data_IF_437583981159
#
_entry.id   IF_437583981159
#
_cell.length_a   1.000
_cell.length_b   1.000
_cell.length_c   1.000
_cell.angle_alpha   90.00
_cell.angle_beta   90.00
_cell.angle_gamma   90.00
#
_symmetry.space_group_name_H-M   'P 1'
#
loop_
_entity.id
_entity.type
_entity.pdbx_description
1 polymer ?
#
# COMPACT_ATOMS: atom_id res chain seq x y z
N UNK A 1 15.49 -9.37 17.57
CA UNK A 1 14.67 -8.65 18.40
C UNK A 1 13.30 -7.80 18.50
N UNK A 2 11.95 -8.87 18.45
CA UNK A 2 11.21 -7.96 18.44
C UNK A 2 11.45 -6.52 19.32
N UNK A 3 11.21 -5.86 17.87
CA UNK A 3 10.80 -4.12 18.70
C UNK A 3 9.41 -4.33 18.96
N UNK A 4 8.84 -4.25 20.82
CA UNK A 4 7.90 -4.04 20.94
C UNK A 4 7.37 -2.57 20.79
N UNK A 5 6.49 -2.83 19.53
CA UNK A 5 5.84 -1.35 19.56
C UNK A 5 4.66 -1.36 20.79
N UNK A 6 4.99 0.14 21.44
CA UNK A 6 3.78 0.20 22.81
C UNK A 6 2.40 -0.28 22.69
N UNK A 7 2.06 -1.25 23.19
CA UNK A 7 1.16 -2.03 22.90
C UNK A 7 -0.22 -0.87 23.32
N UNK A 8 -1.26 -0.55 22.76
CA UNK A 8 -2.52 0.27 22.76
C UNK A 8 -3.08 0.13 24.24
N UNK A 9 -3.55 0.22 25.61
CA UNK A 9 -4.37 -0.02 26.47
C UNK A 9 -5.83 -0.45 25.43
N UNK A 10 -6.22 -2.05 26.17
CA UNK A 10 -7.57 -2.46 25.77
C UNK A 10 -8.38 -1.80 25.74
N UNK A 11 -8.62 -0.74 26.14
CA UNK A 11 -10.03 0.59 26.19
C UNK A 11 -9.57 1.06 24.52
N UNK A 12 -8.61 1.66 24.83
CA UNK A 12 -7.97 2.59 23.62
C UNK A 12 -8.16 2.13 22.65
N UNK A 13 -7.84 0.26 22.68
CA UNK A 13 -8.17 -0.11 21.45
C UNK A 13 -9.39 -0.46 20.55
N UNK A 14 -10.67 -0.86 21.83
CA UNK A 14 -12.00 -0.98 21.70
C UNK A 14 -12.42 0.47 21.04
N UNK A 15 -12.21 1.20 21.94
CA UNK A 15 -12.88 2.30 21.69
C UNK A 15 -12.35 3.06 19.89
N UNK A 16 -11.06 3.11 19.43
CA UNK A 16 -10.93 2.68 18.21
C UNK A 16 -11.49 1.96 17.08
N UNK A 17 -11.70 0.72 17.48
CA UNK A 17 -12.12 -0.15 16.77
C UNK A 17 -14.26 0.68 16.90
N UNK A 18 -14.70 0.76 17.68
CA UNK A 18 -15.95 1.20 17.97
C UNK A 18 -16.21 2.55 17.38
N UNK A 19 -15.00 3.63 16.75
CA UNK A 19 -15.16 4.48 16.34
C UNK A 19 -15.01 4.24 15.05
N UNK A 20 -14.11 3.47 14.46
CA UNK A 20 -14.25 3.03 13.10
C UNK A 20 -15.68 2.30 12.50
N UNK A 21 -16.08 1.12 13.29
CA UNK A 21 -17.24 0.51 12.82
C UNK A 21 -19.03 0.99 12.94
N UNK A 22 -18.42 2.22 13.93
CA UNK A 22 -20.07 3.37 14.32
C UNK A 22 -19.34 4.70 13.47
N UNK A 23 -18.57 4.43 12.73
CA UNK A 23 -18.69 6.03 11.77
C UNK A 23 -19.59 6.08 11.16
N UNK A 24 -20.28 7.08 11.18
CA UNK A 24 -21.94 6.81 9.73
C UNK A 24 -20.97 7.28 8.24
N UNK A 25 -19.85 7.95 8.16
CA UNK A 25 -19.41 7.87 6.94
C UNK A 25 -19.02 6.17 6.44
N UNK A 26 -18.23 5.63 7.07
CA UNK A 26 -18.08 3.91 6.79
C UNK A 26 -18.92 2.77 6.48
N UNK A 27 -20.30 3.27 7.41
CA UNK A 27 -21.80 2.75 7.24
C UNK A 27 -22.07 3.59 5.91
N UNK A 28 -22.29 4.78 5.54
CA UNK A 28 -22.94 4.75 4.62
C UNK A 28 -22.26 4.50 3.50
N UNK A 29 -20.80 4.72 2.93
CA UNK A 29 -20.31 4.11 1.96
C UNK A 29 -20.22 2.51 1.67
N UNK A 30 -20.63 2.12 2.87
CA UNK A 30 -20.40 0.08 2.75
C UNK A 30 -22.06 -0.03 2.53
N UNK A 31 -23.30 0.62 2.71
CA UNK A 31 -24.13 0.33 2.57
C UNK A 31 -24.82 0.94 1.02
N UNK A 32 -24.17 1.03 0.63
CA UNK A 32 -23.97 1.65 -0.74
C UNK A 32 -23.25 0.49 -1.66
N UNK A 33 -23.38 -0.28 -1.29
CA UNK A 33 -22.61 -1.70 -2.52
C UNK A 33 -20.94 -1.44 -2.66
N UNK A 34 -20.68 -0.42 -1.95
CA UNK A 34 -18.81 -0.54 -2.05
C UNK A 34 -18.01 -1.22 -1.20
N UNK A 35 -17.03 -2.22 -1.45
CA UNK A 35 -16.87 -2.76 -0.77
C UNK A 35 -14.99 -2.57 -0.16
N UNK A 36 -14.71 -1.26 0.79
CA UNK A 36 -14.09 -0.24 1.15
C UNK A 36 -14.12 -0.67 2.50
N UNK A 37 -14.85 -1.25 3.18
CA UNK A 37 -14.80 -1.97 4.71
C UNK A 37 -13.71 -3.09 4.44
N UNK A 38 -14.26 -3.95 3.20
CA UNK A 38 -13.56 -5.19 3.05
C UNK A 38 -12.10 -5.27 3.17
N UNK A 39 -11.84 -4.09 1.76
CA UNK A 39 -10.20 -3.58 0.93
C UNK A 39 -9.95 -3.63 2.97
N UNK A 40 -10.28 -2.52 3.61
CA UNK A 40 -9.78 -2.20 4.93
C UNK A 40 -9.18 -3.36 6.11
N UNK A 41 -9.90 -3.75 5.83
CA UNK A 41 -9.96 -5.28 6.95
C UNK A 41 -8.88 -5.98 6.15
N UNK A 42 -8.81 -6.44 4.63
CA UNK A 42 -7.67 -7.11 4.46
C UNK A 42 -6.35 -6.57 4.20
N UNK A 43 -6.06 -4.83 4.39
CA UNK A 43 -4.98 -4.06 4.62
C UNK A 43 -4.87 -4.64 6.08
N UNK A 44 -5.36 -4.37 6.73
CA UNK A 44 -5.43 -4.32 8.22
C UNK A 44 -4.85 -5.77 8.52
N UNK A 45 -5.77 -6.81 7.82
CA UNK A 45 -5.02 -8.19 8.09
C UNK A 45 -3.86 -8.79 7.66
N UNK A 46 -3.66 -7.80 6.71
CA UNK A 46 -2.02 -7.87 6.01
C UNK A 46 -0.92 -7.81 7.30
N UNK A 47 -1.16 -6.26 7.65
CA UNK A 47 -0.16 -5.88 8.46
C UNK A 47 -0.30 -6.69 9.83
N UNK A 48 -1.42 -7.07 9.98
CA UNK A 48 -1.36 -8.14 11.44
C UNK A 48 -1.19 -9.57 11.39
N UNK A 49 -0.89 -9.78 10.40
CA UNK A 49 -0.96 -11.25 9.55
C UNK A 49 1.31 -10.96 9.62
N UNK A 50 1.45 -10.23 9.18
CA UNK A 50 3.00 -8.88 9.62
C UNK A 50 3.68 -9.56 10.69
N UNK A 51 2.79 -8.33 11.49
CA UNK A 51 3.23 -8.69 12.31
C UNK A 51 3.42 -9.72 13.44
N UNK A 52 2.49 -11.08 13.42
CA UNK A 52 2.82 -12.17 14.01
C UNK A 52 3.99 -13.02 13.19
N UNK A 53 4.59 -12.40 11.81
CA UNK A 53 5.84 -12.56 11.57
C UNK A 53 5.08 -14.01 10.17
N UNK A 54 3.82 -13.95 9.84
CA UNK A 54 3.35 -14.91 8.96
C UNK A 54 3.36 -14.32 7.55
N UNK A 55 4.74 -14.49 7.25
CA UNK A 55 4.88 -13.54 5.94
C UNK A 55 3.91 -13.92 4.66
N UNK A 56 2.99 -15.26 4.14
CA UNK A 56 2.97 -15.63 2.80
C UNK A 56 1.03 -15.63 3.39
N UNK A 57 0.34 -15.13 4.71
CA UNK A 57 -0.69 -14.75 4.67
C UNK A 57 -1.04 -13.31 4.76
N UNK A 58 0.33 -12.77 5.19
CA UNK A 58 0.36 -11.17 4.96
C UNK A 58 0.35 -10.67 3.53
N UNK A 59 1.21 -11.23 2.83
CA UNK A 59 1.29 -11.11 1.10
C UNK A 59 0.28 -11.26 0.69
N UNK A 60 -0.53 -12.71 1.23
CA UNK A 60 -1.88 -13.16 0.34
C UNK A 60 -3.44 -12.10 0.57
N UNK A 61 -3.24 -12.13 1.44
CA UNK A 61 -3.93 -10.82 2.16
C UNK A 61 -4.03 -9.00 1.46
N UNK A 62 -2.63 -8.91 1.01
CA UNK A 62 -2.59 -7.73 0.20
C UNK A 62 -2.76 -7.84 -1.25
N UNK A 63 -2.37 -9.13 -1.70
CA UNK A 63 -2.74 -9.04 -3.01
C UNK A 63 -4.23 -9.12 -3.22
N UNK A 64 -4.70 -10.02 -2.00
CA UNK A 64 -6.52 -9.82 -2.88
C UNK A 64 -7.15 -8.74 -2.53
N UNK A 65 -6.73 -7.62 -1.50
CA UNK A 65 -6.72 -5.96 -1.21
C UNK A 65 -6.48 -5.29 -2.51
N UNK A 66 -5.42 -5.54 -2.76
CA UNK A 66 -5.15 -5.19 -4.47
C UNK A 66 -6.13 -5.55 -5.74
N UNK A 67 -6.37 -7.25 -5.79
CA UNK A 67 -7.11 -7.55 -6.45
C UNK A 67 -8.54 -6.68 -6.46
N UNK A 68 -8.93 -6.44 -5.43
CA UNK A 68 -10.68 -6.37 -5.44
C UNK A 68 -10.49 -4.39 -5.79
N UNK A 69 -9.41 -3.48 -5.10
CA UNK A 69 -9.22 -2.27 -5.52
C UNK A 69 -7.93 -1.70 -5.82
N UNK A 70 -6.96 -1.16 -6.82
CA UNK A 70 -6.04 -0.90 -7.20
C UNK A 70 -5.03 -0.12 -5.80
N UNK A 71 -5.69 0.85 -5.54
CA UNK A 71 -4.92 1.62 -4.69
C UNK A 71 -3.92 1.22 -3.00
N UNK A 72 -4.94 -0.12 -2.52
CA UNK A 72 -3.93 -0.79 -1.57
C UNK A 72 -2.98 -1.25 -2.13
N UNK A 73 -1.81 -1.09 -3.13
CA UNK A 73 -1.05 -1.32 -4.05
C UNK A 73 0.22 -0.53 -3.19
N UNK A 74 -0.20 1.03 -2.88
CA UNK A 74 0.81 1.64 -2.11
C UNK A 74 1.20 1.55 -0.68
N UNK A 75 0.72 0.24 0.00
CA UNK A 75 1.42 -0.28 1.22
C UNK A 75 2.23 -1.28 0.84
N UNK A 76 2.69 -2.08 -0.24
CA UNK A 76 3.42 -3.28 -1.21
C UNK A 76 4.64 -2.44 -0.07
N UNK A 77 5.36 -1.51 -0.92
CA UNK A 77 7.01 -1.13 -0.66
C UNK A 77 6.66 -1.03 1.26
N UNK A 78 5.99 0.09 2.04
CA UNK A 78 6.27 0.07 3.22
C UNK A 78 6.22 -1.49 4.03
N UNK A 79 5.17 -2.09 3.68
CA UNK A 79 5.25 -3.62 4.09
C UNK A 79 6.05 -4.38 3.59
N UNK A 80 6.96 -4.40 2.46
CA UNK A 80 8.29 -5.16 2.29
C UNK A 80 9.40 -4.17 2.96
N UNK A 81 9.27 -3.26 2.97
CA UNK A 81 10.65 -2.49 4.01
C UNK A 81 10.53 -2.68 5.55
N UNK A 82 9.17 -3.02 5.53
CA UNK A 82 8.98 -3.33 7.15
C UNK A 82 9.68 -4.68 7.77
N UNK A 83 9.87 -5.66 7.10
CA UNK A 83 10.23 -7.18 7.32
C UNK A 83 11.99 -6.79 7.43
N UNK A 84 12.12 -7.71 8.90
CA UNK A 84 13.28 -7.54 8.92
C UNK A 84 14.36 -7.62 7.90
N UNK A 85 15.72 -7.61 7.70
CA UNK A 85 16.71 -8.04 6.87
C UNK A 85 17.39 -9.46 7.90
N UNK A 86 17.39 -10.28 7.31
CA UNK A 86 18.28 -11.61 8.03
C UNK A 86 19.50 -12.02 7.98
N UNK A 87 19.95 -11.06 8.48
CA UNK A 87 21.57 -11.43 8.82
C UNK A 87 22.12 -12.87 9.05
N UNK A 88 23.17 -12.66 7.90
CA UNK A 88 23.74 -14.20 8.50
C UNK A 88 24.61 -13.93 10.05
N UNK A 89 23.92 -15.38 11.35
CA UNK A 89 24.83 -15.52 11.85
C UNK A 89 26.02 -15.48 12.24
N UNK A 90 26.61 -14.48 12.66
CA UNK A 90 28.07 -14.90 12.11
C UNK A 90 29.40 -13.72 12.21
N UNK A 91 28.39 -12.71 11.52
CA UNK A 91 28.77 -11.08 11.72
C UNK A 91 28.75 -10.60 12.54
N UNK A 92 29.60 -10.30 13.99
CA UNK A 92 29.60 -9.20 14.61
C UNK A 92 29.60 -7.84 13.83
N UNK A 93 28.76 -7.22 14.54
CA UNK A 93 29.04 -5.50 14.25
C UNK A 93 29.78 -5.07 14.84
N UNK A 94 31.06 -5.46 14.44
CA UNK A 94 32.46 -4.89 14.62
C UNK A 94 32.64 -3.79 13.85
N UNK A 95 32.81 -2.95 14.39
CA UNK A 95 33.88 -1.35 13.85
C UNK A 95 34.43 -0.91 12.54
N UNK A 96 34.09 -0.40 11.90
CA UNK A 96 34.82 0.16 10.62
C UNK A 96 34.25 1.36 9.80
N UNK A 97 33.89 2.09 9.82
CA UNK A 97 34.22 3.08 8.24
C UNK A 97 32.57 3.82 8.48
N UNK A 98 32.32 4.97 8.70
CA UNK A 98 31.78 5.85 7.69
C UNK A 98 31.57 5.66 6.59
N UNK A 99 30.51 5.06 5.80
CA UNK A 99 29.54 5.43 4.33
C UNK A 99 29.66 3.82 3.72
N UNK A 100 29.16 2.99 3.91
CA UNK A 100 28.22 2.15 3.20
C UNK A 100 26.82 2.95 2.62
N UNK A 101 27.46 3.35 1.61
CA UNK A 101 26.87 4.10 0.37
C UNK A 101 25.37 3.92 0.21
N UNK A 102 23.85 4.67 0.09
CA UNK A 102 22.63 3.94 -0.02
C UNK A 102 22.64 3.14 -0.57
N UNK A 103 23.47 3.06 -1.82
CA UNK A 103 22.93 1.81 -2.86
C UNK A 103 23.54 0.77 -2.20
N UNK A 104 24.51 0.35 -1.03
CA UNK A 104 24.31 -0.66 -0.34
C UNK A 104 23.53 -0.92 0.24
N UNK A 105 23.14 -0.26 1.02
CA UNK A 105 21.80 -0.78 1.93
C UNK A 105 20.64 -1.27 0.87
N UNK A 106 20.16 -0.35 -0.34
CA UNK A 106 19.37 -0.43 -1.22
C UNK A 106 19.55 -1.87 -1.55
N UNK A 107 20.54 -2.05 -2.02
CA UNK A 107 20.80 -3.68 -2.07
C UNK A 107 20.69 -4.85 -1.30
N UNK A 108 20.95 -4.54 -0.09
CA UNK A 108 20.73 -5.86 1.40
C UNK A 108 19.48 -5.55 1.24
N UNK A 109 18.74 -4.21 1.22
CA UNK A 109 16.96 -4.69 1.40
C UNK A 109 16.44 -5.17 0.34
N UNK A 110 16.89 -5.29 -1.01
CA UNK A 110 16.45 -5.90 -2.04
C UNK A 110 16.87 -7.51 -2.16
N UNK A 111 17.88 -8.03 -1.41
CA UNK A 111 18.36 -9.20 -1.82
C UNK A 111 18.20 -10.39 -0.50
N UNK A 112 16.85 -9.63 0.39
CA UNK A 112 16.82 -10.93 1.54
C UNK A 112 15.10 -11.98 1.03
N UNK A 113 15.46 -12.96 1.01
CA UNK A 113 14.16 -13.87 0.36
C UNK A 113 12.98 -14.24 0.35
N UNK A 114 13.20 -13.70 2.47
CA UNK A 114 11.74 -13.66 3.03
C UNK A 114 10.89 -12.57 2.62
N UNK A 115 11.70 -11.39 1.99
CA UNK A 115 10.85 -9.70 1.29
C UNK A 115 10.22 -10.50 -0.02
N UNK A 116 10.79 -10.88 -0.80
CA UNK A 116 10.44 -12.03 -2.09
C UNK A 116 9.37 -13.03 -1.56
N UNK A 117 9.62 -13.21 -0.62
CA UNK A 117 8.35 -14.37 -0.64
C UNK A 117 7.47 -13.63 -0.45
N UNK A 118 7.07 -12.82 0.90
CA UNK A 118 5.86 -11.52 0.83
C UNK A 118 5.70 -11.27 -0.42
N UNK A 119 6.16 -10.88 -1.04
CA UNK A 119 5.88 -9.94 -2.72
C UNK A 119 5.40 -11.17 -3.48
N UNK A 120 5.93 -12.27 -3.67
CA UNK A 120 5.57 -13.44 -4.32
C UNK A 120 4.37 -13.70 -3.87
N UNK A 121 4.03 -14.00 -2.94
CA UNK A 121 2.53 -14.65 -2.03
C UNK A 121 1.55 -13.11 -2.37
N UNK A 122 1.80 -11.36 -2.20
CA UNK A 122 0.92 -11.31 -2.55
C UNK A 122 0.87 -11.01 -4.44
N UNK A 123 1.63 -10.97 -5.38
CA UNK A 123 1.41 -11.59 -6.24
C UNK A 123 1.02 -12.80 -6.73
N UNK A 124 0.90 -13.99 -6.30
CA UNK A 124 0.49 -14.97 -6.75
C UNK A 124 -1.21 -14.77 -6.22
N UNK A 125 -1.56 -14.40 -4.75
CA UNK A 125 -3.37 -14.02 -4.70
C UNK A 125 -3.37 -13.10 -5.86
N UNK A 126 -3.04 -11.84 -6.01
CA UNK A 126 -3.51 -10.52 -7.18
C UNK A 126 -3.72 -11.62 -8.31
N UNK A 127 -2.78 -12.07 -8.96
CA UNK A 127 -2.75 -12.43 -10.64
C UNK A 127 -3.72 -13.93 -10.34
N UNK A 128 -3.27 -14.73 -9.17
CA UNK A 128 -4.40 -15.82 -9.44
C UNK A 128 -6.28 -15.88 -9.30
N UNK A 129 -6.81 -14.78 -8.19
CA UNK A 129 -8.11 -13.73 -8.33
C UNK A 129 -8.13 -13.63 -9.81
N UNK A 130 -7.54 -12.76 -9.86
CA UNK A 130 -7.46 -12.20 -11.58
C UNK A 130 -7.70 -13.25 -12.72
N UNK A 131 -6.83 -14.43 -12.96
CA UNK A 131 -6.98 -15.46 -14.05
C UNK A 131 -7.73 -16.35 -13.72
N UNK A 132 -8.41 -16.41 -12.67
CA UNK A 132 -10.01 -17.23 -11.73
C UNK A 132 -10.96 -16.22 -12.66
N UNK A 133 -11.06 -14.97 -12.61
CA UNK A 133 -12.03 -13.81 -13.09
C UNK A 133 -11.88 -13.95 -14.40
N UNK A 134 -10.81 -13.62 -14.71
CA UNK A 134 -10.67 -14.03 -16.26
C UNK A 134 -11.07 -14.89 -17.22
N UNK A 135 -11.08 -16.16 -16.25
CA UNK A 135 -11.20 -17.43 -16.94
C UNK A 135 -12.84 -17.73 -16.79
N UNK A 136 -13.51 -17.29 -15.43
CA UNK A 136 -14.88 -17.30 -15.37
C UNK A 136 -15.40 -16.28 -16.72
N UNK A 137 -15.25 -14.99 -16.69
CA UNK A 137 -15.65 -13.37 -17.26
C UNK A 137 -14.73 -13.41 -18.62
N UNK A 138 -13.66 -13.93 -19.02
CA UNK A 138 -13.64 -13.58 -20.22
C UNK A 138 -12.74 -12.31 -20.50
N UNK A 139 -12.91 -11.29 -21.28
CA UNK A 139 -12.06 -10.08 -21.58
C UNK A 139 -13.23 -9.04 -20.90
N UNK A 140 -14.56 -9.00 -20.91
CA UNK A 140 -15.18 -8.47 -20.24
C UNK A 140 -14.72 -8.13 -18.98
N UNK A 141 -14.36 -8.88 -18.13
CA UNK A 141 -13.98 -8.83 -16.52
C UNK A 141 -12.77 -7.58 -16.51
N UNK A 142 -11.74 -7.92 -17.57
CA UNK A 142 -9.89 -6.96 -17.50
C UNK A 142 -10.97 -5.51 -18.14
N UNK A 143 -11.54 -5.69 -18.96
CA UNK A 143 -12.31 -4.03 -19.37
C UNK A 143 -12.73 -3.10 -18.27
N UNK A 144 -13.95 -3.94 -17.69
CA UNK A 144 -14.62 -3.56 -16.48
C UNK A 144 -13.87 -3.14 -15.26
N UNK A 145 -13.29 -4.45 -15.01
CA UNK A 145 -12.17 -4.05 -13.76
C UNK A 145 -10.94 -2.64 -13.89
N UNK A 146 -10.56 -2.70 -14.67
CA UNK A 146 -9.17 -2.33 -14.74
C UNK A 146 -8.96 -1.63 -15.62
N UNK A 147 -9.23 -1.30 -16.94
CA UNK A 147 -8.89 -0.94 -18.32
C UNK A 147 -9.95 0.50 -18.09
N UNK A 148 -11.14 0.16 -18.05
CA UNK A 148 -12.59 1.32 -17.97
C UNK A 148 -11.90 2.46 -16.68
N UNK A 149 -11.64 2.16 -15.51
CA UNK A 149 -11.41 2.94 -14.70
C UNK A 149 -9.46 3.66 -15.05
N UNK A 150 -9.00 3.03 -15.79
CA UNK A 150 -7.00 3.57 -16.46
C UNK A 150 -7.59 5.10 -17.28
N UNK A 151 -8.75 4.25 -18.42
CA UNK A 151 -9.21 5.28 -19.03
C UNK A 151 -10.36 6.66 -19.17
N UNK A 152 -10.87 6.15 -18.21
CA UNK A 152 -12.00 7.14 -17.38
C UNK A 152 -11.33 8.16 -17.04
N UNK A 153 -11.54 9.36 -17.51
CA UNK A 153 -10.87 10.98 -16.68
C UNK A 153 -11.84 11.38 -16.28
N UNK A 154 -12.03 11.68 -14.98
CA UNK A 154 -13.49 12.14 -13.71
C UNK A 154 -12.59 13.01 -13.87
N UNK A 155 -12.56 14.15 -14.11
CA UNK A 155 -11.97 15.89 -13.90
C UNK A 155 -13.03 16.22 -12.67
N UNK A 156 -14.18 15.93 -12.54
CA UNK A 156 -15.01 16.87 -11.81
C UNK A 156 -15.26 15.92 -10.64
N UNK A 157 -14.80 15.41 -10.59
CA UNK A 157 -14.74 14.87 -8.89
C UNK A 157 -13.06 14.45 -8.69
N UNK A 158 -11.80 15.34 -9.11
CA UNK A 158 -10.52 15.12 -8.92
C UNK A 158 -9.97 16.07 -7.34
N UNK A 159 -9.66 15.32 -6.42
CA UNK A 159 -9.60 16.46 -5.27
C UNK A 159 -8.13 16.81 -5.34
N UNK A 160 -7.54 16.34 -6.08
CA UNK A 160 -6.03 17.01 -6.42
C UNK A 160 -6.17 18.06 -6.40
N UNK A 161 -4.64 19.23 -6.10
CA UNK A 161 -4.86 20.66 -6.09
C UNK A 161 -4.42 21.20 -7.63
N UNK A 162 -4.37 19.97 -8.71
CA UNK A 162 -4.31 20.64 -9.67
C UNK A 162 -5.44 20.16 -10.83
N UNK A 163 -6.60 19.50 -9.92
CA UNK A 163 -8.09 20.05 -10.57
C UNK A 163 -8.39 21.38 -11.32
N UNK A 164 -8.17 22.38 -10.69
CA UNK A 164 -8.57 23.44 -11.58
C UNK A 164 -8.25 24.05 -12.83
N UNK A 165 -6.24 23.73 -12.79
CA UNK A 165 -5.74 24.10 -13.89
C UNK A 165 -5.71 22.39 -15.20
N UNK A 166 -6.20 21.24 -14.27
CA UNK A 166 -6.76 20.45 -15.83
C UNK A 166 -7.64 20.72 -16.18
N UNK A 167 -8.97 21.37 -15.36
CA UNK A 167 -10.13 21.98 -16.04
C UNK A 167 -9.98 23.04 -17.05
N UNK A 168 -8.96 23.89 -16.93
CA UNK A 168 -9.37 24.89 -17.66
C UNK A 168 -8.13 24.75 -18.86
N UNK A 169 -7.51 23.48 -18.82
CA UNK A 169 -6.53 23.39 -20.12
C UNK A 169 -7.02 22.08 -21.10
N UNK A 170 -8.40 22.09 -20.54
CA UNK A 170 -8.75 21.06 -21.89
C UNK A 170 -8.49 19.96 -22.41
N UNK A 171 -7.98 19.01 -21.65
CA UNK A 171 -7.07 17.93 -22.22
C UNK A 171 -5.88 17.89 -23.09
N UNK A 172 -5.63 18.75 -23.54
CA UNK A 172 -4.33 19.50 -24.26
C UNK A 172 -3.00 18.94 -23.91
N UNK A 173 -2.19 18.49 -24.60
CA UNK A 173 -1.01 17.32 -24.65
C UNK A 173 -0.22 18.23 -23.74
N UNK A 174 0.10 19.37 -23.15
CA UNK A 174 0.51 20.11 -22.07
C UNK A 174 -0.29 19.73 -20.66
N UNK A 175 -2.24 20.14 -20.88
CA UNK A 175 -2.64 19.11 -20.09
C UNK A 175 -2.57 18.00 -19.07
N UNK A 176 -2.10 17.06 -20.06
CA UNK A 176 -1.46 15.80 -20.06
C UNK A 176 -0.33 15.44 -19.33
N UNK A 177 0.80 16.38 -19.37
CA UNK A 177 1.86 16.60 -19.37
C UNK A 177 1.38 17.26 -17.47
N UNK A 178 1.27 18.12 -17.45
CA UNK A 178 1.12 18.82 -16.93
C UNK A 178 0.64 17.72 -15.62
N UNK A 179 -0.45 17.03 -16.04
CA UNK A 179 -1.17 15.26 -15.09
C UNK A 179 -0.49 14.64 -14.19
N UNK A 180 0.15 14.37 -14.99
CA UNK A 180 1.74 13.46 -15.30
C UNK A 180 2.64 14.33 -14.05
N UNK A 181 3.05 15.32 -13.76
CA UNK A 181 4.18 15.57 -13.19
C UNK A 181 3.16 16.26 -12.06
N UNK A 182 2.31 16.72 -12.02
CA UNK A 182 1.41 16.54 -10.90
C UNK A 182 1.67 15.26 -9.72
N UNK A 183 1.45 14.20 -10.34
CA UNK A 183 1.62 13.05 -10.04
C UNK A 183 3.17 12.36 -9.12
N UNK A 184 4.01 13.01 -9.45
CA UNK A 184 5.27 13.24 -9.63
C UNK A 184 5.78 13.35 -7.57
N UNK A 185 5.36 14.65 -7.21
CA UNK A 185 5.46 14.86 -5.68
C UNK A 185 5.05 13.70 -4.95
N UNK A 186 3.42 13.15 -5.18
CA UNK A 186 2.84 12.49 -4.54
C UNK A 186 3.75 10.63 -4.58
N UNK A 187 4.05 10.78 -5.39
CA UNK A 187 5.04 9.30 -5.85
C UNK A 187 6.32 9.43 -4.78
N UNK A 188 7.07 10.87 -4.70
CA UNK A 188 8.24 10.60 -4.23
C UNK A 188 8.11 10.76 -2.37
N UNK A 189 6.53 11.12 -1.90
CA UNK A 189 6.42 11.34 -1.09
C UNK A 189 5.88 10.02 -0.61
N UNK A 190 5.23 9.25 -1.37
CA UNK A 190 4.97 7.75 -1.03
C UNK A 190 6.22 6.96 -0.85
N UNK A 191 7.16 7.50 -1.78
CA UNK A 191 8.66 6.94 -1.60
C UNK A 191 9.52 7.22 -0.18
N UNK A 192 9.68 8.46 0.25
CA UNK A 192 9.94 8.94 1.02
C UNK A 192 9.87 8.78 2.64
N UNK A 193 8.56 8.37 2.34
CA UNK A 193 7.52 8.15 3.82
C UNK A 193 7.55 6.89 3.90
N UNK A 194 7.96 6.01 3.55
CA UNK A 194 8.39 4.09 3.14
C UNK A 194 9.87 3.94 3.61
N UNK A 195 10.84 4.72 2.72
CA UNK A 195 12.24 4.47 3.36
C UNK A 195 12.16 5.27 4.35
N UNK A 196 11.84 5.88 5.34
CA UNK A 196 11.83 6.70 6.44
C UNK A 196 10.98 5.81 7.58
N UNK A 197 9.71 5.47 7.25
CA UNK A 197 8.89 4.93 8.68
C UNK A 197 8.54 3.60 8.58
N UNK A 198 8.57 3.01 7.74
CA UNK A 198 8.62 1.53 7.37
C UNK A 198 9.18 0.54 8.36
N UNK A 199 10.71 0.61 9.00
CA UNK A 199 11.69 -0.36 9.56
C UNK A 199 11.54 -0.06 10.92
N UNK A 200 10.96 1.03 11.22
CA UNK A 200 10.54 1.61 12.55
C UNK A 200 9.11 1.91 13.52
N UNK A 201 8.35 2.55 12.57
CA UNK A 201 6.84 2.41 12.35
C UNK A 201 6.11 2.60 11.50
N UNK A 202 5.63 0.94 11.34
CA UNK A 202 5.09 0.39 9.66
C UNK A 202 3.45 1.25 10.31
N UNK A 203 2.59 0.88 11.63
CA UNK A 203 1.04 1.68 11.47
C UNK A 203 0.99 2.99 11.30
N UNK A 204 1.86 4.27 11.59
CA UNK A 204 2.16 5.24 11.59
C UNK A 204 2.82 5.29 9.72
N UNK A 205 3.42 5.01 9.21
CA UNK A 205 4.12 4.69 7.74
C UNK A 205 2.05 4.65 6.66
N UNK A 206 1.38 3.46 7.00
CA UNK A 206 0.32 3.21 6.38
C UNK A 206 -0.83 4.29 6.67
N UNK A 207 -0.44 4.66 7.75
CA UNK A 207 -1.40 5.86 7.95
C UNK A 207 -0.57 7.24 7.46
N UNK A 208 0.37 7.61 7.00
CA UNK A 208 0.55 8.73 6.46
C UNK A 208 0.73 8.42 5.09
N UNK A 209 0.84 7.23 4.69
CA UNK A 209 0.68 6.45 2.98
C UNK A 209 -1.22 7.00 2.68
N UNK A 210 -2.29 6.60 3.46
CA UNK A 210 -3.21 7.06 3.11
C UNK A 210 -3.32 8.45 3.00
N UNK A 211 -2.73 9.39 4.40
CA UNK A 211 -3.21 10.73 4.18
C UNK A 211 -2.50 11.25 2.81
N UNK A 212 -1.43 11.14 2.29
CA UNK A 212 -0.61 11.43 1.18
C UNK A 212 -1.17 10.67 0.05
N UNK A 213 -1.58 9.72 -0.40
CA UNK A 213 -2.16 9.63 -1.21
C UNK A 213 -3.73 9.99 -1.69
N UNK A 214 -4.29 10.31 -0.29
CA UNK A 214 -5.78 10.99 -0.80
C UNK A 214 -5.67 12.48 -0.92
N UNK A 215 -4.63 13.22 -0.42
CA UNK A 215 -4.22 14.64 -0.25
C UNK A 215 -3.87 14.88 -1.56
#
# INVERSE_FOLDING_TARGET
GSKTTPRLSPFKARLAACCFLFNPICINVSTRGNAESLVSALVVGSLFALEQGRLVRAGLLLGLSVHLKIYPIIFSLPLFLSIPISTPKGRAPGGGGRSWGAAARLFAEFSDGRRWLFAASAAASCIGVTLVCYWACGWRFVQEAYLYHITRTDHRHNLSLYFYPLYLTGGSATARAVSLLAFVPQLVLLLVLSLKFASRHIALCVCCQTVAFVA
#
